data_IF_140769655057
#
_entry.id   IF_140769655057
#
_cell.length_a   1.000
_cell.length_b   1.000
_cell.length_c   1.000
_cell.angle_alpha   90.00
_cell.angle_beta   90.00
_cell.angle_gamma   90.00
#
_symmetry.space_group_name_H-M   'P 1'
#
loop_
_entity.id
_entity.type
_entity.pdbx_description
1 polymer ?
#
# COMPACT_ATOMS: atom_id res chain seq x y z
N UNK A 1 -57.38 3.34 -24.02
CA UNK A 1 -56.26 3.80 -23.43
C UNK A 1 -56.25 3.83 -22.36
N UNK A 2 -55.89 3.15 -21.09
CA UNK A 2 -55.90 3.16 -19.78
C UNK A 2 -53.73 3.73 -20.04
N UNK A 3 -53.93 4.92 -19.07
CA UNK A 3 -52.20 5.08 -18.74
C UNK A 3 -51.81 4.10 -18.29
N UNK A 4 -50.53 2.98 -18.99
CA UNK A 4 -49.62 2.02 -17.85
C UNK A 4 -49.05 3.15 -16.76
N UNK A 5 -49.33 2.95 -15.32
CA UNK A 5 -49.22 3.36 -14.22
C UNK A 5 -47.56 3.34 -13.70
N UNK A 6 -46.61 3.16 -14.87
CA UNK A 6 -45.10 2.74 -14.24
C UNK A 6 -44.88 4.07 -15.43
N UNK A 7 -45.36 5.02 -16.65
CA UNK A 7 -44.65 5.59 -17.11
C UNK A 7 -45.49 7.09 -16.49
N UNK A 8 -44.15 7.90 -16.19
CA UNK A 8 -43.89 8.87 -15.66
C UNK A 8 -45.17 10.47 -16.30
N UNK A 9 -45.94 11.23 -16.05
CA UNK A 9 -46.34 12.07 -16.94
C UNK A 9 -44.92 12.58 -17.77
N UNK A 10 -43.59 12.92 -17.64
CA UNK A 10 -42.57 13.67 -18.59
C UNK A 10 -42.75 12.41 -19.66
N UNK A 11 -42.42 11.14 -19.38
CA UNK A 11 -42.02 10.49 -19.95
C UNK A 11 -43.02 10.19 -21.33
N UNK A 12 -44.28 10.29 -20.82
CA UNK A 12 -45.56 9.91 -21.61
C UNK A 12 -46.13 11.80 -22.40
N UNK A 13 -45.09 12.46 -22.53
CA UNK A 13 -44.87 13.46 -23.37
C UNK A 13 -44.17 13.39 -24.60
N UNK A 14 -42.86 12.69 -24.48
CA UNK A 14 -41.70 12.13 -25.13
C UNK A 14 -42.38 11.23 -26.20
N UNK A 15 -42.47 11.79 -27.57
CA UNK A 15 -42.45 11.07 -28.33
C UNK A 15 -41.72 10.00 -28.77
N UNK A 16 -41.76 8.97 -29.27
CA UNK A 16 -40.58 7.91 -29.77
C UNK A 16 -40.10 8.79 -31.16
N UNK A 17 -38.52 9.29 -30.88
CA UNK A 17 -37.93 9.97 -31.87
C UNK A 17 -38.14 8.95 -33.20
N UNK A 18 -38.21 9.39 -34.41
CA UNK A 18 -38.40 8.81 -35.37
C UNK A 18 -36.95 7.68 -35.97
N UNK A 19 -35.75 8.24 -36.10
CA UNK A 19 -34.71 8.35 -36.34
C UNK A 19 -33.10 7.70 -34.76
N UNK A 20 -34.62 6.94 -33.64
CA UNK A 20 -33.03 6.87 -32.61
C UNK A 20 -32.75 5.36 -33.12
N UNK A 21 -33.10 5.00 -33.44
CA UNK A 21 -33.44 3.28 -33.78
C UNK A 21 -32.39 3.14 -35.56
N UNK A 22 -32.40 3.94 -36.22
CA UNK A 22 -32.22 3.88 -37.80
C UNK A 22 -30.68 4.86 -37.74
N UNK A 23 -29.65 5.11 -36.79
CA UNK A 23 -28.75 5.61 -37.08
C UNK A 23 -27.94 4.87 -37.16
N UNK A 24 -27.29 4.13 -37.85
CA UNK A 24 -26.32 2.83 -37.79
C UNK A 24 -24.76 3.95 -37.44
N UNK A 25 -23.79 3.44 -36.46
CA UNK A 25 -22.58 4.25 -35.96
C UNK A 25 -22.20 4.55 -37.24
N UNK A 26 -21.83 5.59 -37.95
CA UNK A 26 -20.83 6.27 -38.42
C UNK A 26 -19.69 5.66 -39.27
N UNK A 27 -19.58 5.09 -40.74
CA UNK A 27 -18.75 4.07 -40.93
C UNK A 27 -17.25 4.78 -40.73
N UNK A 28 -16.94 6.49 -40.49
CA UNK A 28 -15.56 6.69 -40.33
C UNK A 28 -15.14 6.59 -39.10
N UNK A 29 -16.00 6.28 -38.50
CA UNK A 29 -15.52 6.31 -36.63
C UNK A 29 -15.73 4.54 -36.73
N UNK A 30 -16.23 3.50 -37.15
CA UNK A 30 -16.37 2.63 -37.33
C UNK A 30 -14.59 2.17 -37.72
N UNK A 31 -14.11 2.44 -38.76
CA UNK A 31 -12.97 2.87 -39.37
C UNK A 31 -11.75 3.19 -38.58
N UNK A 32 -11.74 4.69 -37.84
CA UNK A 32 -11.46 4.93 -36.86
C UNK A 32 -10.72 3.92 -35.93
N UNK A 33 -12.00 3.33 -35.41
CA UNK A 33 -11.87 2.74 -34.32
C UNK A 33 -10.78 1.20 -34.87
N UNK A 34 -11.91 0.35 -36.15
CA UNK A 34 -10.65 -0.62 -36.24
C UNK A 34 -9.26 -0.29 -36.94
N UNK A 35 -8.92 0.74 -37.67
CA UNK A 35 -7.56 1.30 -37.44
C UNK A 35 -6.92 1.02 -36.09
N UNK A 36 -6.90 2.04 -35.19
CA UNK A 36 -6.50 1.98 -34.01
C UNK A 36 -6.41 0.75 -33.27
N UNK A 37 -7.08 -0.27 -33.36
CA UNK A 37 -7.24 -1.76 -32.80
C UNK A 37 -6.14 -2.43 -33.58
N UNK A 38 -6.46 -2.12 -34.89
CA UNK A 38 -5.31 -3.04 -35.69
C UNK A 38 -3.50 -2.46 -35.74
N UNK A 39 -3.51 -1.11 -35.14
CA UNK A 39 -2.59 -0.29 -35.17
C UNK A 39 -1.57 -1.13 -33.38
N UNK A 40 -2.68 -0.92 -32.80
CA UNK A 40 -2.58 -1.47 -31.11
C UNK A 40 -1.60 -3.27 -31.83
N UNK A 41 -2.75 -3.84 -32.40
CA UNK A 41 -2.33 -4.95 -32.12
C UNK A 41 -0.89 -5.68 -32.90
N UNK A 42 -0.79 -4.67 -34.42
CA UNK A 42 0.37 -4.70 -35.14
C UNK A 42 1.70 -3.58 -34.06
N UNK A 43 1.46 -2.62 -33.38
CA UNK A 43 2.31 -2.13 -32.40
C UNK A 43 2.80 -3.78 -31.33
N UNK A 44 2.18 -3.99 -30.83
CA UNK A 44 2.48 -5.36 -29.39
C UNK A 44 3.27 -6.24 -30.13
N UNK A 45 2.56 -6.89 -31.55
CA UNK A 45 3.38 -7.39 -32.28
C UNK A 45 4.42 -7.31 -32.75
N UNK A 46 4.84 -6.36 -33.39
CA UNK A 46 6.22 -6.08 -34.09
C UNK A 46 7.12 -5.71 -32.72
N UNK A 47 6.74 -4.60 -31.61
CA UNK A 47 7.06 -4.27 -30.60
C UNK A 47 8.17 -6.07 -29.77
N UNK A 48 9.29 -5.77 -30.14
CA UNK A 48 9.90 -6.44 -29.06
C UNK A 48 9.48 -6.50 -27.84
N UNK A 49 8.56 -6.72 -27.27
CA UNK A 49 7.87 -6.91 -25.70
C UNK A 49 8.81 -7.54 -24.79
N UNK A 50 10.28 -8.39 -25.28
CA UNK A 50 11.01 -8.45 -24.96
C UNK A 50 12.27 -7.61 -24.85
N UNK A 51 11.87 -6.13 -24.57
CA UNK A 51 13.30 -5.00 -24.36
C UNK A 51 13.35 -5.46 -22.47
N UNK A 52 14.91 -5.68 -23.10
CA UNK A 52 15.77 -5.81 -22.03
C UNK A 52 15.23 -4.88 -20.58
N UNK A 53 14.75 -5.75 -19.36
CA UNK A 53 14.11 -5.75 -17.81
C UNK A 53 14.44 -3.86 -17.01
N UNK A 54 16.32 -3.74 -18.09
CA UNK A 54 16.42 -2.14 -17.60
C UNK A 54 15.86 -0.87 -17.45
N UNK A 55 14.72 -1.03 -18.69
CA UNK A 55 13.96 0.33 -19.33
C UNK A 55 12.53 0.25 -18.64
N UNK A 56 12.25 -0.91 -18.04
CA UNK A 56 11.15 -0.72 -17.01
C UNK A 56 10.80 -1.15 -15.82
N UNK A 57 10.25 -1.29 -14.77
CA UNK A 57 10.02 -1.31 -13.61
C UNK A 57 10.91 -2.00 -12.67
N UNK A 58 11.79 -3.24 -13.61
CA UNK A 58 12.76 -4.22 -13.04
C UNK A 58 12.81 -5.62 -13.09
N UNK A 59 11.51 -5.59 -13.27
CA UNK A 59 10.17 -7.13 -12.34
C UNK A 59 10.40 -7.77 -13.66
N UNK A 60 11.21 -9.01 -13.02
CA UNK A 60 11.78 -9.92 -14.60
C UNK A 60 10.33 -11.04 -14.21
N UNK A 61 10.04 -11.94 -15.44
CA UNK A 61 8.86 -12.99 -14.89
C UNK A 61 9.72 -14.27 -14.22
N UNK A 62 11.00 -14.59 -14.05
CA UNK A 62 11.78 -14.98 -12.87
C UNK A 62 11.44 -14.35 -11.72
N UNK A 63 11.20 -13.18 -10.78
CA UNK A 63 10.57 -12.94 -9.61
C UNK A 63 9.03 -13.17 -9.74
N UNK A 64 8.33 -13.02 -10.51
CA UNK A 64 6.95 -14.05 -10.81
C UNK A 64 6.41 -15.41 -10.90
N UNK A 65 7.16 -16.10 -11.00
CA UNK A 65 7.37 -17.36 -11.28
C UNK A 65 8.65 -18.12 -10.22
N UNK A 66 7.73 -17.58 -9.09
CA UNK A 66 8.35 -18.46 -7.81
C UNK A 66 9.21 -19.37 -7.43
N UNK A 67 10.20 -18.55 -7.66
CA UNK A 67 11.72 -19.76 -7.85
C UNK A 67 11.58 -21.16 -6.84
N UNK A 68 11.23 -22.26 -6.98
CA UNK A 68 11.17 -23.13 -5.57
C UNK A 68 12.67 -23.19 -5.87
N UNK A 69 13.29 -22.85 -4.59
CA UNK A 69 14.42 -23.65 -3.93
C UNK A 69 15.77 -22.50 -4.69
N UNK A 70 15.82 -21.41 -3.60
CA UNK A 70 17.19 -20.68 -3.20
C UNK A 70 16.82 -20.06 -1.88
N UNK A 71 17.45 -20.30 -0.90
CA UNK A 71 16.80 -20.11 0.72
C UNK A 71 16.08 -19.26 0.48
N UNK A 72 15.32 -19.09 1.72
CA UNK A 72 13.98 -18.12 1.78
C UNK A 72 14.44 -16.62 0.94
N UNK A 73 13.99 -16.31 0.60
CA UNK A 73 13.84 -15.30 -0.62
C UNK A 73 13.55 -14.21 0.52
N UNK A 74 14.46 -13.05 0.75
CA UNK A 74 14.57 -12.16 1.81
C UNK A 74 13.64 -10.89 1.63
N UNK A 75 12.61 -11.29 2.24
CA UNK A 75 11.47 -10.13 2.76
C UNK A 75 12.19 -8.71 1.65
N UNK A 76 11.27 -8.36 0.62
CA UNK A 76 11.19 -6.65 0.31
C UNK A 76 10.94 -5.65 1.24
N UNK A 77 11.99 -4.94 2.33
CA UNK A 77 11.06 -4.26 3.01
C UNK A 77 10.92 -2.89 2.60
N UNK A 78 11.12 -2.44 1.55
CA UNK A 78 10.86 -1.22 0.13
C UNK A 78 9.91 -1.34 0.11
N UNK A 79 8.98 -2.80 -0.56
CA UNK A 79 8.05 -3.06 -0.95
C UNK A 79 6.90 -3.09 -0.04
N UNK A 80 7.43 -3.67 1.21
CA UNK A 80 6.00 -3.76 2.21
C UNK A 80 5.98 -2.15 2.96
N UNK A 81 7.10 -0.95 2.68
CA UNK A 81 6.56 -0.04 3.49
C UNK A 81 5.64 0.56 2.15
N UNK A 82 5.64 0.92 0.97
CA UNK A 82 5.07 0.84 -0.02
C UNK A 82 3.83 0.67 -0.31
N UNK A 83 3.91 -0.75 0.77
CA UNK A 83 1.93 -1.50 0.03
C UNK A 83 1.38 -0.75 1.26
N UNK A 84 2.11 -0.86 2.88
CA UNK A 84 1.42 -0.49 3.66
C UNK A 84 1.62 0.74 4.99
N UNK A 85 2.49 1.45 4.73
CA UNK A 85 3.05 2.36 5.69
C UNK A 85 3.23 3.59 5.21
N UNK A 86 3.01 3.75 3.70
CA UNK A 86 3.97 5.00 3.02
C UNK A 86 2.11 5.55 2.89
N UNK A 87 1.16 5.26 3.34
CA UNK A 87 -0.58 5.93 3.42
C UNK A 87 -0.25 6.88 4.31
N UNK A 88 0.55 6.51 5.24
CA UNK A 88 0.61 7.46 6.52
C UNK A 88 1.50 8.22 6.97
N UNK A 89 2.88 7.32 6.60
CA UNK A 89 4.29 8.08 6.92
C UNK A 89 4.95 8.27 6.27
N UNK A 90 4.13 8.61 4.75
CA UNK A 90 4.21 9.39 3.69
C UNK A 90 5.96 8.33 2.70
N UNK A 91 6.48 8.64 1.71
CA UNK A 91 7.51 7.89 1.06
C UNK A 91 8.72 9.01 1.79
N UNK A 92 8.72 9.97 2.17
CA UNK A 92 10.30 10.58 2.55
C UNK A 92 9.71 10.28 4.27
N UNK A 93 9.30 9.64 4.77
CA UNK A 93 9.13 8.87 6.34
C UNK A 93 8.59 10.13 7.35
N UNK A 94 8.73 11.30 6.49
CA UNK A 94 7.97 12.57 7.74
C UNK A 94 6.23 12.71 8.30
N UNK A 95 5.36 12.01 7.49
CA UNK A 95 4.21 11.72 8.25
C UNK A 95 3.69 12.73 7.90
N UNK A 96 3.06 13.34 8.63
CA UNK A 96 1.90 14.68 8.49
C UNK A 96 1.92 15.26 10.00
N UNK A 97 2.13 16.29 10.00
CA UNK A 97 2.70 16.62 11.27
C UNK A 97 1.27 17.43 12.07
N UNK A 98 1.39 16.72 12.76
CA UNK A 98 -0.15 16.72 14.35
C UNK A 98 -1.01 15.65 13.90
N UNK A 99 -0.60 14.85 12.80
CA UNK A 99 -1.85 13.59 12.33
C UNK A 99 -1.22 12.09 12.32
N UNK A 100 0.25 12.36 11.42
CA UNK A 100 0.51 10.93 11.47
C UNK A 100 2.39 11.49 11.91
N UNK A 101 2.88 10.62 12.74
CA UNK A 101 4.16 11.17 13.62
C UNK A 101 5.49 10.34 12.30
N UNK A 102 6.49 11.42 12.23
CA UNK A 102 7.73 11.11 11.51
C UNK A 102 8.06 10.04 11.72
N UNK A 103 8.65 9.32 10.92
CA UNK A 103 9.75 7.59 10.74
C UNK A 103 11.42 8.55 10.59
N UNK A 104 11.42 9.05 10.16
CA UNK A 104 12.52 10.19 9.81
C UNK A 104 13.14 10.73 10.81
N UNK A 105 14.14 10.00 11.68
CA UNK A 105 14.76 10.41 12.98
C UNK A 105 13.80 10.51 14.02
N UNK A 106 13.18 9.36 14.07
CA UNK A 106 12.01 9.18 15.00
C UNK A 106 12.93 8.43 16.50
N UNK A 107 12.90 8.61 17.33
CA UNK A 107 13.34 7.97 18.62
C UNK A 107 12.91 6.83 19.00
N UNK A 108 11.28 6.14 18.54
CA UNK A 108 11.16 5.32 18.54
C UNK A 108 11.75 4.24 17.37
N UNK A 109 11.74 4.75 16.34
CA UNK A 109 12.55 4.05 14.96
C UNK A 109 14.13 3.67 15.11
N UNK A 110 15.00 4.98 15.82
CA UNK A 110 16.17 4.36 15.87
C UNK A 110 16.60 3.34 17.30
N UNK A 111 16.01 3.90 18.24
CA UNK A 111 15.58 2.95 19.54
C UNK A 111 15.55 1.48 19.84
N UNK A 112 15.49 0.88 21.05
CA UNK A 112 15.33 -0.20 20.72
C UNK A 112 14.51 -1.55 19.45
N UNK A 113 15.14 -2.02 19.43
CA UNK A 113 14.71 -3.39 18.07
C UNK A 113 13.10 -3.47 19.15
N UNK A 114 13.08 -4.35 19.48
CA UNK A 114 12.07 -4.86 20.22
C UNK A 114 10.70 -4.07 20.73
N UNK A 115 11.02 -3.02 20.85
CA UNK A 115 9.82 -1.59 21.50
C UNK A 115 9.47 -1.35 19.68
N UNK A 116 10.24 -1.24 18.86
CA UNK A 116 9.73 -0.99 17.69
C UNK A 116 9.00 -1.86 17.02
N UNK A 117 9.28 -2.96 16.87
CA UNK A 117 8.31 -4.36 16.37
C UNK A 117 7.53 -4.53 17.45
N UNK A 118 7.22 -4.34 18.15
CA UNK A 118 6.07 -4.70 19.15
C UNK A 118 5.33 -3.62 18.74
N UNK A 119 5.38 -2.19 18.57
CA UNK A 119 4.81 -1.25 17.95
C UNK A 119 3.72 -1.64 16.38
N UNK A 120 4.83 -2.18 15.97
CA UNK A 120 4.41 -2.19 14.17
C UNK A 120 3.25 -3.92 14.77
N UNK A 121 3.86 -4.98 15.57
CA UNK A 121 2.96 -6.02 16.12
C UNK A 121 1.46 -5.94 16.12
N UNK A 122 1.48 -4.82 17.25
CA UNK A 122 -0.16 -4.90 18.27
C UNK A 122 -0.56 -3.09 17.91
N UNK A 123 0.06 -2.37 17.05
CA UNK A 123 -0.44 -0.92 16.95
C UNK A 123 -0.33 -0.06 18.23
N UNK A 124 -0.55 1.40 17.86
CA UNK A 124 -0.88 2.35 19.10
C UNK A 124 -1.63 3.38 19.02
N UNK A 125 -2.59 3.13 19.74
CA UNK A 125 -3.79 4.30 19.76
C UNK A 125 -3.79 5.33 20.99
N UNK A 126 -4.20 6.37 20.93
CA UNK A 126 -3.67 7.72 21.82
C UNK A 126 -2.40 8.24 22.09
N UNK A 127 -2.17 8.93 22.73
CA UNK A 127 -1.25 10.23 22.77
C UNK A 127 -0.11 9.97 22.67
N UNK A 128 0.65 10.09 21.90
CA UNK A 128 2.28 9.30 21.78
C UNK A 128 3.21 10.65 21.36
N UNK A 129 4.02 10.76 21.98
CA UNK A 129 5.33 11.69 22.11
C UNK A 129 6.37 11.32 20.85
N UNK A 130 6.74 12.30 19.57
CA UNK A 130 7.91 11.55 18.91
C UNK A 130 8.58 12.88 18.54
N UNK A 131 9.79 13.27 18.69
CA UNK A 131 10.50 14.27 18.15
C UNK A 131 10.00 15.47 18.78
N UNK A 132 9.65 15.32 20.44
CA UNK A 132 9.18 16.15 21.29
C UNK A 132 7.82 16.72 20.72
N UNK A 133 6.95 16.54 19.58
CA UNK A 133 5.76 16.90 19.19
C UNK A 133 4.61 15.49 19.38
N UNK A 134 3.70 16.18 20.27
CA UNK A 134 2.50 15.00 20.34
C UNK A 134 1.48 14.57 19.13
N UNK A 135 1.02 12.93 18.99
CA UNK A 135 0.02 13.36 18.58
C UNK A 135 -0.55 12.49 18.97
N UNK A 136 -2.11 12.12 18.39
CA UNK A 136 -3.39 11.71 19.10
C UNK A 136 -4.01 11.41 17.76
N UNK A 137 -3.53 9.78 18.16
CA UNK A 137 -3.94 9.34 16.69
C UNK A 137 -4.39 7.29 16.76
N UNK A 138 -4.30 6.65 16.06
CA UNK A 138 -4.12 5.14 15.97
C UNK A 138 -3.49 4.80 14.60
N UNK A 139 -2.44 3.92 14.84
CA UNK A 139 -2.03 3.07 14.21
C UNK A 139 -2.09 1.73 14.21
N UNK A 140 -2.96 0.60 13.40
CA UNK A 140 -3.44 -0.37 13.59
C UNK A 140 -2.31 -1.49 14.02
N UNK A 141 -2.77 -2.57 13.91
CA UNK A 141 -2.20 -3.57 14.31
C UNK A 141 -1.31 -4.53 12.97
N UNK A 142 -0.35 -4.50 12.49
CA UNK A 142 0.14 -5.42 11.02
C UNK A 142 0.50 -6.75 11.92
N UNK A 143 0.54 -7.15 12.97
CA UNK A 143 1.02 -8.59 13.83
C UNK A 143 0.58 -9.75 12.82
N UNK A 144 -1.06 -9.58 12.45
CA UNK A 144 -1.74 -11.01 11.84
C UNK A 144 -1.55 -10.69 10.47
N UNK A 145 -1.03 -9.81 9.65
CA UNK A 145 -1.00 -9.21 8.30
C UNK A 145 0.74 -9.81 7.65
N UNK A 146 1.38 -9.37 8.77
CA UNK A 146 2.84 -9.96 8.15
C UNK A 146 3.64 -10.70 9.14
N UNK A 147 4.69 -11.74 8.51
CA UNK A 147 5.38 -12.59 8.34
C UNK A 147 6.67 -11.76 9.29
N UNK A 148 6.85 -12.64 10.13
CA UNK A 148 8.34 -12.18 11.46
C UNK A 148 9.61 -11.70 10.30
N UNK A 149 9.52 -12.38 9.40
CA UNK A 149 10.56 -11.74 7.96
C UNK A 149 10.65 -10.58 7.46
N UNK A 150 9.01 -10.55 6.88
CA UNK A 150 8.40 -9.34 6.49
C UNK A 150 8.33 -7.80 7.50
N UNK A 151 7.63 -8.34 8.67
CA UNK A 151 8.26 -6.58 9.63
C UNK A 151 9.54 -6.98 9.91
N UNK A 152 10.51 -7.58 9.95
CA UNK A 152 12.61 -7.45 9.83
C UNK A 152 12.57 -6.57 9.10
N UNK A 153 12.00 -6.72 7.34
CA UNK A 153 12.40 -6.35 6.30
C UNK A 153 11.85 -4.88 6.35
N UNK A 154 10.68 -4.50 6.70
CA UNK A 154 10.41 -3.21 6.46
C UNK A 154 10.65 -2.34 7.71
N UNK A 155 10.99 -2.78 9.04
CA UNK A 155 11.79 -2.26 9.93
C UNK A 155 13.25 -2.16 10.01
N UNK A 156 14.21 -2.90 9.13
CA UNK A 156 15.32 -2.67 8.57
C UNK A 156 15.20 -1.21 7.90
N UNK A 157 14.46 -1.59 6.50
CA UNK A 157 13.97 -0.33 6.03
C UNK A 157 14.48 0.89 6.38
N UNK A 158 13.07 1.08 7.10
CA UNK A 158 13.18 2.01 7.91
C UNK A 158 14.01 2.31 8.48
N UNK A 159 14.68 1.76 9.30
CA UNK A 159 16.19 2.03 10.30
C UNK A 159 17.32 2.27 9.61
N UNK A 160 17.10 2.23 8.31
CA UNK A 160 18.03 2.54 7.20
C UNK A 160 17.92 3.92 6.48
N UNK A 161 16.72 4.20 6.41
CA UNK A 161 16.14 5.73 5.54
C UNK A 161 16.29 6.93 6.28
N UNK A 162 16.54 8.02 5.46
CA UNK A 162 16.04 8.95 5.56
C UNK A 162 17.21 9.60 7.13
N UNK A 163 18.10 9.04 6.87
CA UNK A 163 19.28 9.75 7.85
C UNK A 163 19.06 8.97 8.85
N UNK A 164 17.98 7.47 9.36
CA UNK A 164 18.48 6.38 10.03
C UNK A 164 19.35 5.87 9.98
N UNK A 165 20.16 5.49 11.54
CA UNK A 165 21.34 5.11 11.81
C UNK A 165 21.33 4.35 12.46
N UNK A 166 20.30 3.02 12.38
CA UNK A 166 19.74 2.02 13.64
C UNK A 166 20.17 0.53 12.90
N UNK A 167 20.66 -0.11 13.83
CA UNK A 167 20.70 -1.67 13.62
C UNK A 167 19.84 -2.17 12.66
N UNK A 168 20.29 -3.33 12.20
CA UNK A 168 19.27 -4.29 11.04
C UNK A 168 18.14 -4.79 12.46
N UNK A 169 17.26 -4.98 12.25
CA UNK A 169 15.85 -5.98 13.35
C UNK A 169 16.12 -7.15 12.27
N UNK A 170 16.50 -8.55 13.01
CA UNK A 170 16.10 -9.36 12.70
C UNK A 170 14.75 -10.55 13.14
N UNK A 171 14.50 -11.16 12.07
CA UNK A 171 13.18 -12.05 12.69
C UNK A 171 13.08 -12.92 13.54
N UNK A 172 13.90 -12.92 14.60
CA UNK A 172 14.05 -13.88 15.55
C UNK A 172 13.71 -12.14 16.83
N UNK A 173 13.95 -11.26 16.74
CA UNK A 173 13.77 -9.99 17.65
C UNK A 173 12.10 -9.88 17.29
N UNK A 174 11.68 -10.52 16.00
CA UNK A 174 10.04 -9.93 15.76
C UNK A 174 9.71 -11.27 16.34
N UNK A 175 9.96 -12.58 16.13
CA UNK A 175 9.20 -13.55 17.02
C UNK A 175 9.36 -13.34 18.83
N UNK A 176 10.18 -13.04 19.12
CA UNK A 176 10.38 -12.66 20.40
C UNK A 176 9.38 -11.55 20.82
N UNK A 177 9.00 -10.69 20.45
CA UNK A 177 8.23 -9.69 20.56
C UNK A 177 7.23 -10.19 20.35
N UNK A 178 6.46 -10.69 19.45
CA UNK A 178 5.49 -11.70 19.62
C UNK A 178 5.05 -12.66 20.16
N UNK A 179 6.05 -13.23 21.50
CA UNK A 179 6.02 -13.79 22.24
C UNK A 179 5.54 -13.13 23.60
N UNK A 180 6.32 -11.76 23.43
CA UNK A 180 6.79 -11.03 24.71
C UNK A 180 5.58 -10.58 24.71
N UNK A 181 4.94 -10.42 23.90
CA UNK A 181 3.44 -9.69 24.04
C UNK A 181 1.94 -10.74 23.22
N UNK A 182 2.05 -12.07 23.35
CA UNK A 182 1.20 -12.84 23.14
C UNK A 182 -0.19 -12.61 23.74
N UNK A 183 -0.21 -12.14 24.86
CA UNK A 183 -1.63 -12.24 25.62
C UNK A 183 -2.03 -10.21 25.22
N UNK A 184 -1.06 -9.69 24.59
CA UNK A 184 -2.03 -8.30 24.56
C UNK A 184 -2.78 -8.33 22.97
N UNK A 185 -4.29 -8.21 23.19
CA UNK A 185 -5.03 -7.95 22.40
C UNK A 185 -5.30 -7.11 21.78
N UNK A 186 -4.93 -5.81 22.73
CA UNK A 186 -5.11 -4.39 22.46
C UNK A 186 -4.01 -3.50 22.21
N UNK A 187 -4.14 -2.42 20.63
CA UNK A 187 -3.15 -1.44 20.70
C UNK A 187 -2.46 -1.04 22.02
N UNK A 188 -1.23 -0.45 22.29
CA UNK A 188 -0.38 0.18 22.77
C UNK A 188 -1.40 1.91 23.28
N UNK A 189 -1.17 1.91 24.66
CA UNK A 189 -2.47 3.38 24.67
C UNK A 189 -0.92 4.38 25.12
N UNK A 190 -0.58 4.62 23.55
CA UNK A 190 0.07 5.84 23.50
C UNK A 190 1.72 5.83 24.65
N UNK A 191 1.72 7.30 25.44
CA UNK A 191 2.52 7.55 26.33
C UNK A 191 2.40 6.35 28.11
N UNK A 192 1.11 6.15 27.77
CA UNK A 192 1.08 5.07 28.69
C UNK A 192 1.60 3.84 28.71
N UNK A 193 1.73 3.05 27.92
CA UNK A 193 2.21 1.77 27.52
C UNK A 193 3.56 2.40 27.10
N UNK A 194 3.96 3.60 26.13
CA UNK A 194 5.33 3.94 25.80
C UNK A 194 5.81 5.03 26.14
N UNK A 195 6.46 5.20 27.17
CA UNK A 195 6.83 6.64 28.03
C UNK A 195 7.97 6.89 27.28
N UNK A 196 7.78 8.12 27.05
CA UNK A 196 8.90 8.84 26.11
C UNK A 196 10.68 8.62 26.59
N UNK A 197 11.22 8.35 25.62
CA UNK A 197 12.59 7.81 25.96
C UNK A 197 12.97 9.54 25.84
N UNK A 198 13.10 10.17 27.11
CA UNK A 198 14.26 11.70 27.22
C UNK A 198 15.67 11.61 27.11
#
# INVERSE_FOLDING_TARGET
MTPDPHISAQQQRENPEPHEQTQPVPWPLIMLVALLFAFGIAYISLSDIGSPAAWGDGRQAAELSGSKGQGAAKADGAAVFASLCVACHQANGQGLPGVFPPLAGSEWVTGKDSTVSAIVLHGVTGRLSVKGSTYNGAMPAFGAQLSDEQMAAVLTYVRSQWGNQAAAVSAETVAQARVAHKERTAPFDGNKDLPSHD
#
